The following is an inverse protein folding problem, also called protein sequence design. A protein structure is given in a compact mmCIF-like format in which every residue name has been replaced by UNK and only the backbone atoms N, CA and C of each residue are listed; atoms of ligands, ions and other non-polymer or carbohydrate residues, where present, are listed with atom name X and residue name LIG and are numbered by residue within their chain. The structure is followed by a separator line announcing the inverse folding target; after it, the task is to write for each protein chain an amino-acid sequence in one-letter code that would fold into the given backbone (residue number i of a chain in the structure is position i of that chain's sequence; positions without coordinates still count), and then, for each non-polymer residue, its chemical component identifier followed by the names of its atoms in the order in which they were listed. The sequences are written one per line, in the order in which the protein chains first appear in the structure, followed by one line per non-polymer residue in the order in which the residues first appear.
data_IF_792956694915
#
_entry.id   IF_792956694915
#
_cell.length_a   1.000
_cell.length_b   1.000
_cell.length_c   1.000
_cell.angle_alpha   90.00
_cell.angle_beta   90.00
_cell.angle_gamma   90.00
#
_symmetry.space_group_name_H-M   'P 1'
#
loop_
_entity.id
_entity.type
_entity.pdbx_description
1 polymer ?
#
# COMPACT_ATOMS: atom_id res chain seq x y z
N UNK A 1 -18.24 -22.30 -2.08
CA UNK A 1 -17.87 -20.88 -2.47
C UNK A 1 -17.14 -19.89 -1.19
N UNK A 2 -15.91 -19.83 -1.91
CA UNK A 2 -14.83 -18.72 -0.96
C UNK A 2 -15.98 -17.76 -0.14
N UNK A 3 -16.30 -17.44 0.33
CA UNK A 3 -16.70 -16.43 1.04
C UNK A 3 -16.11 -14.90 0.82
N UNK A 4 -14.69 -14.75 0.48
CA UNK A 4 -14.11 -14.06 0.13
C UNK A 4 -13.46 -14.29 -1.69
N UNK A 5 -14.15 -13.32 -2.41
CA UNK A 5 -13.76 -12.94 -3.91
C UNK A 5 -12.38 -12.11 -3.90
N UNK A 6 -11.83 -12.93 -5.09
CA UNK A 6 -10.59 -11.85 -5.43
C UNK A 6 -11.11 -10.56 -5.71
N UNK A 7 -10.51 -9.36 -4.79
CA UNK A 7 -10.19 -7.70 -5.36
C UNK A 7 -9.77 -7.52 -6.51
N UNK A 8 -10.22 -6.81 -7.08
CA UNK A 8 -10.19 -5.87 -8.45
C UNK A 8 -11.00 -6.69 -9.57
N UNK A 9 -11.97 -7.57 -9.45
CA UNK A 9 -12.52 -8.60 -10.41
C UNK A 9 -14.26 -7.74 -10.10
N UNK A 10 -14.51 -7.26 -9.13
CA UNK A 10 -15.66 -6.22 -9.19
C UNK A 10 -15.02 -4.46 -9.04
N UNK A 11 -16.30 -3.70 -8.89
CA UNK A 11 -16.06 -2.52 -8.71
C UNK A 11 -15.34 -2.18 -7.48
N UNK A 12 -14.60 -1.43 -7.01
CA UNK A 12 -13.89 -1.67 -5.29
C UNK A 12 -15.02 -0.68 -4.39
N UNK A 13 -14.63 -0.87 -2.98
CA UNK A 13 -15.34 0.42 -2.44
C UNK A 13 -14.60 1.38 -2.41
N UNK A 14 -14.55 2.65 -2.39
CA UNK A 14 -14.06 3.78 -1.71
C UNK A 14 -14.25 4.58 -0.84
N UNK A 15 -13.34 4.48 0.11
CA UNK A 15 -13.90 4.90 1.95
C UNK A 15 -13.03 6.57 1.59
N UNK A 16 -14.03 7.58 1.97
CA UNK A 16 -13.73 8.92 1.50
C UNK A 16 -12.45 8.96 2.43
N UNK A 17 -11.07 9.71 2.53
CA UNK A 17 -9.85 9.71 3.63
C UNK A 17 -10.43 10.99 4.95
N UNK A 18 -10.17 10.43 5.72
CA UNK A 18 -10.73 11.13 6.85
C UNK A 18 -9.51 12.12 7.20
N UNK A 19 -9.33 13.20 6.74
CA UNK A 19 -8.41 14.17 6.55
C UNK A 19 -8.49 15.67 7.90
N UNK A 20 -10.04 15.56 8.36
CA UNK A 20 -10.26 15.89 9.61
C UNK A 20 -10.20 15.43 11.16
N UNK A 21 -9.82 14.01 10.96
CA UNK A 21 -9.08 13.25 12.26
C UNK A 21 -7.57 13.80 12.20
N UNK A 22 -7.87 13.68 13.70
CA UNK A 22 -6.02 14.03 14.78
C UNK A 22 -5.24 13.25 14.24
N UNK A 23 -5.62 12.16 13.68
CA UNK A 23 -5.04 10.60 13.60
C UNK A 23 -4.34 11.06 12.00
N UNK A 24 -4.75 11.67 11.57
CA UNK A 24 -4.28 12.01 9.99
C UNK A 24 -2.97 12.48 9.96
N UNK A 25 -2.30 13.21 10.40
CA UNK A 25 -1.42 13.90 10.28
C UNK A 25 -0.01 12.82 11.39
N UNK A 26 -0.60 11.99 11.94
CA UNK A 26 0.39 11.47 12.90
C UNK A 26 1.05 10.56 12.16
N UNK A 27 1.99 10.54 12.61
CA UNK A 27 3.73 10.10 11.61
C UNK A 27 3.81 8.71 12.00
N UNK A 28 3.48 8.44 13.52
CA UNK A 28 3.42 6.90 14.03
C UNK A 28 2.47 6.14 13.04
N UNK A 29 0.89 6.58 13.46
CA UNK A 29 0.21 6.13 12.43
C UNK A 29 -0.08 5.62 11.18
N UNK A 30 0.78 6.50 10.72
CA UNK A 30 0.94 6.60 8.85
C UNK A 30 2.08 5.64 8.63
N UNK A 31 3.33 5.22 9.61
CA UNK A 31 3.99 4.57 9.46
C UNK A 31 3.88 2.88 9.75
N UNK A 32 2.64 2.76 10.35
CA UNK A 32 2.13 1.54 10.92
C UNK A 32 1.19 1.05 10.00
N UNK A 33 0.82 1.94 9.43
CA UNK A 33 0.00 1.78 7.70
C UNK A 33 0.51 1.67 6.47
N UNK A 34 1.40 2.19 6.18
CA UNK A 34 2.51 1.99 5.40
C UNK A 34 3.48 0.69 5.73
N UNK A 35 3.63 0.58 6.86
CA UNK A 35 4.01 -1.00 6.97
C UNK A 35 3.65 -2.22 7.00
N UNK A 36 2.18 -1.95 7.28
CA UNK A 36 0.86 -3.00 6.69
C UNK A 36 0.53 -3.49 5.28
N UNK A 37 0.89 -2.48 4.84
CA UNK A 37 0.21 -2.08 3.41
C UNK A 37 1.60 -2.79 2.63
N UNK A 38 2.87 -2.40 2.62
CA UNK A 38 3.93 -2.61 2.25
C UNK A 38 4.09 -4.56 2.18
N UNK A 39 3.76 -4.87 3.65
CA UNK A 39 4.37 -6.06 4.23
C UNK A 39 3.34 -6.39 2.94
N UNK A 40 1.68 -6.80 2.83
CA UNK A 40 0.97 -7.04 2.16
C UNK A 40 1.43 -7.34 0.44
N UNK A 41 1.72 -5.98 -0.02
CA UNK A 41 2.31 -5.97 -1.36
C UNK A 41 3.95 -6.65 -1.29
N UNK A 42 4.53 -6.46 -0.52
CA UNK A 42 5.70 -7.93 -0.41
C UNK A 42 5.20 -8.77 -0.67
N UNK A 43 4.35 -9.64 0.04
CA UNK A 43 4.02 -10.64 0.27
C UNK A 43 3.41 -11.48 -1.09
N UNK A 44 2.40 -10.43 -1.77
CA UNK A 44 1.97 -11.18 -3.01
C UNK A 44 2.48 -10.88 -4.65
N UNK A 45 3.51 -9.03 -4.28
CA UNK A 45 4.13 -8.87 -5.65
C UNK A 45 3.69 -8.23 -6.95
N UNK A 46 2.18 -8.49 -6.77
CA UNK A 46 1.32 -8.50 -8.62
C UNK A 46 1.86 -7.20 -8.84
N UNK A 47 2.22 -6.02 -8.46
CA UNK A 47 2.17 -4.88 -8.74
C UNK A 47 3.02 -4.67 -9.65
N UNK A 48 4.38 -5.26 -9.40
CA UNK A 48 5.84 -5.14 -9.92
C UNK A 48 5.74 -4.51 -11.40
N UNK A 49 4.95 -4.19 -11.93
CA UNK A 49 5.06 -4.36 -13.87
C UNK A 49 4.24 -3.27 -14.06
N UNK A 50 3.54 -2.16 -13.19
CA UNK A 50 2.77 -1.12 -12.81
C UNK A 50 3.01 0.49 -12.60
N UNK A 51 4.38 0.53 -11.49
CA UNK A 51 4.26 1.67 -11.15
C UNK A 51 5.53 1.81 -10.90
N UNK A 52 6.72 2.05 -10.72
CA UNK A 52 8.27 2.20 -9.92
C UNK A 52 8.10 2.31 -8.54
N UNK A 53 7.12 2.36 -7.96
CA UNK A 53 6.72 2.51 -6.17
C UNK A 53 6.86 0.83 -5.87
N UNK A 54 6.41 -0.06 -6.74
CA UNK A 54 6.50 -1.77 -5.72
C UNK A 54 7.65 -2.58 -6.74
N UNK A 55 8.69 -2.02 -7.37
CA UNK A 55 10.08 -2.11 -7.71
C UNK A 55 10.88 -1.57 -6.75
N UNK A 56 10.86 -0.44 -6.07
CA UNK A 56 11.69 0.26 -5.24
C UNK A 56 11.18 -0.28 -3.66
N UNK A 57 9.60 -0.60 -3.33
CA UNK A 57 9.42 -1.41 -2.35
C UNK A 57 10.45 -2.81 -2.13
N UNK A 58 10.41 -3.46 -3.40
CA UNK A 58 10.53 -4.86 -3.16
C UNK A 58 12.17 -4.45 -2.97
N UNK A 59 13.10 -3.69 -3.86
CA UNK A 59 14.66 -3.99 -4.02
C UNK A 59 14.83 -3.50 -2.43
N UNK A 60 14.01 -2.88 -1.37
CA UNK A 60 14.16 -1.97 -0.06
C UNK A 60 14.17 -3.45 0.36
N UNK A 61 13.50 -4.10 0.69
CA UNK A 61 13.19 -5.17 1.56
C UNK A 61 14.01 -6.58 0.94
N UNK A 62 14.65 -6.56 -0.31
CA UNK A 62 15.73 -7.29 -0.63
C UNK A 62 17.09 -7.43 -0.29
N UNK A 63 17.21 -5.48 0.29
CA UNK A 63 18.28 -5.01 0.42
C UNK A 63 18.04 -5.11 2.32
N UNK A 64 17.36 -5.90 2.94
CA UNK A 64 17.52 -5.17 4.30
C UNK A 64 17.40 -6.32 5.04
N UNK A 65 18.02 -6.62 6.72
CA UNK A 65 18.75 -7.20 7.14
C UNK A 65 17.77 -9.22 7.43
N UNK A 66 16.57 -8.75 7.63
CA UNK A 66 15.64 -9.90 7.53
C UNK A 66 14.56 -10.35 6.31
N UNK A 67 15.27 -9.68 5.09
CA UNK A 67 14.15 -9.88 3.83
C UNK A 67 12.84 -9.82 4.18
N UNK A 68 12.15 -8.66 4.87
CA UNK A 68 11.07 -8.67 5.45
C UNK A 68 10.49 -7.01 6.24
N UNK A 69 10.04 -6.28 5.60
CA UNK A 69 9.12 -5.05 6.20
C UNK A 69 9.58 -4.32 7.31
N UNK A 70 10.18 -5.41 8.55
CA UNK A 70 9.95 -4.93 9.46
C UNK A 70 11.29 -4.65 9.56
N UNK A 71 12.79 -4.87 9.14
CA UNK A 71 13.78 -4.30 8.95
C UNK A 71 14.32 -3.11 7.86
N UNK A 72 13.29 -3.02 7.03
CA UNK A 72 13.16 -1.81 6.33
C UNK A 72 13.24 -0.39 7.18
N UNK A 73 14.57 0.60 7.21
CA UNK A 73 14.01 1.99 7.78
C UNK A 73 12.88 3.20 7.48
N UNK A 74 12.18 2.93 8.26
CA UNK A 74 10.83 4.27 7.80
C UNK A 74 11.30 5.44 6.94
N UNK A 75 12.46 5.71 7.44
CA UNK A 75 13.01 7.47 6.47
C UNK A 75 12.77 6.57 4.83
N UNK A 76 12.93 5.47 4.85
CA UNK A 76 13.16 5.05 3.46
C UNK A 76 11.73 4.64 2.62
N UNK A 77 10.84 4.97 3.98
CA UNK A 77 9.37 4.39 2.80
C UNK A 77 8.97 5.36 1.88
N UNK A 78 9.75 6.64 2.21
CA UNK A 78 9.85 8.16 1.06
C UNK A 78 9.89 7.51 -0.08
N UNK A 79 10.98 7.01 -0.19
CA UNK A 79 10.95 6.52 -1.54
C UNK A 79 10.33 5.73 -2.45
N UNK A 80 9.51 4.83 -1.96
CA UNK A 80 8.23 4.29 -2.47
C UNK A 80 7.34 5.06 -2.76
N UNK A 81 6.57 5.94 -1.61
CA UNK A 81 6.00 7.18 -1.95
C UNK A 81 6.20 7.79 -2.88
N UNK A 82 7.34 8.51 -2.86
CA UNK A 82 7.97 9.14 -4.08
C UNK A 82 7.65 8.82 -5.52
N UNK A 83 7.49 7.59 -5.49
CA UNK A 83 7.53 6.79 -7.13
C UNK A 83 5.63 6.89 -7.38
N UNK A 84 4.81 7.12 -6.15
CA UNK A 84 3.33 6.85 -6.83
C UNK A 84 2.90 7.81 -7.32
N UNK A 85 2.24 8.36 -8.35
CA UNK A 85 1.96 9.09 -9.61
C UNK A 85 -0.13 8.94 -9.10
N UNK A 86 -0.49 8.37 -8.16
CA UNK A 86 -1.89 8.44 -8.00
C UNK A 86 -2.83 7.74 -8.98
N UNK A 87 -2.29 7.24 -9.76
CA UNK A 87 -3.06 6.58 -11.01
C UNK A 87 -3.97 6.13 -10.67
N UNK A 88 -4.36 5.47 -9.93
CA UNK A 88 -5.63 3.78 -8.88
C UNK A 88 -5.36 2.75 -9.62
N UNK A 89 -4.85 2.51 -11.09
CA UNK A 89 -4.13 1.23 -11.53
C UNK A 89 -3.80 0.30 -10.83
N UNK A 90 -2.71 0.24 -9.84
CA UNK A 90 -2.97 -1.03 -9.12
C UNK A 90 -4.02 -1.56 -8.21
N UNK A 91 -5.12 -0.48 -7.92
CA UNK A 91 -6.12 -0.48 -6.90
C UNK A 91 -6.90 -1.09 -7.66
N UNK A 92 -7.28 -0.62 -8.85
CA UNK A 92 -8.61 -1.15 -10.03
C UNK A 92 -8.30 -2.19 -10.58
N UNK A 93 -7.06 -2.73 -10.65
CA UNK A 93 -6.85 -3.82 -12.08
C UNK A 93 -6.04 -4.99 -11.63
N UNK A 94 -5.23 -4.71 -10.46
CA UNK A 94 -4.54 -6.03 -10.20
C UNK A 94 -4.12 -6.33 -8.51
N UNK A 95 -5.11 -5.27 -7.27
CA UNK A 95 -4.84 -5.80 -6.32
C UNK A 95 -6.03 -6.34 -6.15
N UNK A 96 -5.57 -7.72 -5.41
CA UNK A 96 -7.05 -8.56 -4.96
C UNK A 96 -7.18 -8.09 -3.48
N UNK A 97 -6.95 -7.22 -3.05
CA UNK A 97 -7.16 -7.01 -1.46
C UNK A 97 -7.89 -5.65 -1.35
N UNK A 98 -8.32 -4.56 -2.25
CA UNK A 98 -8.82 -4.14 -2.12
C UNK A 98 -10.41 -4.02 -1.27
N UNK A 99 -10.71 -3.21 -1.12
CA UNK A 99 -12.55 -3.35 -0.18
C UNK A 99 -13.07 -3.83 -1.38
N UNK A 100 -14.58 -4.39 -0.97
CA UNK A 100 -14.89 -5.34 0.87
C UNK A 100 -13.44 -6.13 0.79
N UNK A 101 -12.57 -6.70 0.45
CA UNK A 101 -11.63 -7.64 1.47
C UNK A 101 -10.77 -7.23 2.77
N UNK A 102 -10.83 -8.04 3.16
CA UNK A 102 -10.89 -7.59 5.33
C UNK A 102 -9.54 -6.93 5.48
N UNK A 103 -8.63 -6.73 4.15
CA UNK A 103 -7.15 -6.06 4.00
C UNK A 103 -7.54 -4.63 3.81
N UNK A 104 -8.72 -4.04 3.27
CA UNK A 104 -8.89 -3.37 2.76
C UNK A 104 -7.86 -2.34 2.12
N UNK A 105 -6.77 -2.58 1.48
CA UNK A 105 -5.84 -2.04 0.45
C UNK A 105 -6.75 -1.16 -0.53
N UNK A 106 -6.25 0.05 0.56
CA UNK A 106 -5.99 1.42 -0.61
C UNK A 106 -4.77 1.90 -0.98
N UNK A 107 -3.77 1.75 -1.82
CA UNK A 107 -2.49 1.87 -1.78
C UNK A 107 -2.22 3.98 -2.31
N UNK A 108 -3.18 3.67 -3.37
CA UNK A 108 -3.03 5.60 -3.67
C UNK A 108 -3.73 6.36 -2.64
N UNK A 109 -4.27 5.77 -1.79
CA UNK A 109 -5.24 6.73 -0.89
C UNK A 109 -4.05 6.88 0.47
N UNK A 110 -3.12 6.07 0.45
CA UNK A 110 -2.09 5.71 1.81
C UNK A 110 -1.10 6.72 1.29
N UNK A 111 -0.74 6.57 -0.04
CA UNK A 111 0.48 7.42 -0.71
C UNK A 111 -0.17 8.78 -0.56
N UNK A 112 -1.18 9.24 -1.20
CA UNK A 112 -1.65 10.64 -0.89
C UNK A 112 -1.68 10.95 0.59
N UNK A 113 -2.13 10.22 1.78
CA UNK A 113 -2.29 10.56 2.90
C UNK A 113 -0.60 10.47 3.78
N UNK A 114 0.59 10.29 2.65
CA UNK A 114 1.93 9.82 2.97
C UNK A 114 3.11 11.36 2.07
N UNK A 115 1.77 11.94 1.30
CA UNK A 115 2.70 13.27 0.59
C UNK A 115 1.72 14.47 1.36
N UNK A 116 0.65 14.39 1.89
CA UNK A 116 0.12 15.40 2.30
C UNK A 116 1.02 16.37 3.47
#
# INVERSE_FOLDING_TARGET
MSKYREGSLEAPVRHPLNWQDEDFYNEQSLNQELERVFDICHGCRRCVSLCKSFPTLFDLVDESETFEVDSVDKADYKKVVDQCYLCDLCYMTKCPYVPPHEWNVDFPHLMLRAKA
#
